data_IF_135063841823
#
_entry.id   IF_135063841823
#
_cell.length_a   1.000
_cell.length_b   1.000
_cell.length_c   1.000
_cell.angle_alpha   90.00
_cell.angle_beta   90.00
_cell.angle_gamma   90.00
#
_symmetry.space_group_name_H-M   'P 1'
#
loop_
_entity.id
_entity.type
_entity.pdbx_description
1 polymer ?
#
# COMPACT_ATOMS: atom_id res chain seq x y z
N UNK A 1 -9.89 -21.14 -14.19
CA UNK A 1 -9.44 -19.56 -13.59
C UNK A 1 -8.73 -19.70 -12.49
N UNK A 2 -7.57 -18.78 -12.07
CA UNK A 2 -7.49 -18.80 -10.69
C UNK A 2 -7.83 -18.46 -9.99
N UNK A 3 -8.74 -19.21 -8.98
CA UNK A 3 -9.50 -18.77 -7.86
C UNK A 3 -9.05 -17.93 -6.48
N UNK A 4 -7.49 -17.30 -6.43
CA UNK A 4 -7.07 -16.92 -5.83
C UNK A 4 -6.83 -15.40 -5.75
N UNK A 5 -7.17 -14.90 -7.40
CA UNK A 5 -7.18 -13.39 -8.15
C UNK A 5 -7.32 -12.34 -6.47
N UNK A 6 -6.87 -11.02 -6.43
CA UNK A 6 -7.29 -10.33 -5.61
C UNK A 6 -7.28 -9.22 -5.94
N UNK A 7 -7.34 -8.03 -5.31
CA UNK A 7 -7.70 -6.49 -5.93
C UNK A 7 -6.10 -5.81 -5.27
N UNK A 8 -5.70 -5.12 -5.62
CA UNK A 8 -4.63 -4.06 -5.28
C UNK A 8 -4.73 -2.98 -5.51
N UNK A 9 -5.14 -2.05 -4.26
CA UNK A 9 -5.37 -0.72 -4.33
C UNK A 9 -3.98 0.15 -4.20
N UNK A 10 -3.68 0.87 -5.51
CA UNK A 10 -2.69 2.14 -5.50
C UNK A 10 -2.71 3.02 -5.97
N UNK A 11 -3.63 3.69 -5.88
CA UNK A 11 -3.99 4.97 -6.15
C UNK A 11 -4.37 5.03 -8.05
N UNK A 12 -4.74 5.97 -8.04
CA UNK A 12 -4.52 6.57 -9.78
C UNK A 12 -4.05 7.71 -10.20
N UNK A 13 -3.72 7.76 -11.18
CA UNK A 13 -3.57 8.87 -11.63
C UNK A 13 -4.30 9.96 -12.43
N UNK A 14 -4.81 10.58 -12.23
CA UNK A 14 -5.69 11.64 -13.12
C UNK A 14 -5.59 12.32 -14.30
N UNK A 15 -6.62 12.73 -15.35
CA UNK A 15 -6.32 12.71 -16.16
C UNK A 15 -5.25 14.36 -16.55
N UNK A 16 -4.99 14.68 -15.35
CA UNK A 16 -4.18 16.13 -15.40
C UNK A 16 -2.96 16.09 -14.50
N UNK A 17 -3.00 14.53 -14.79
CA UNK A 17 -1.30 13.98 -13.36
C UNK A 17 -1.28 14.21 -12.29
N UNK A 18 -2.27 14.55 -11.74
CA UNK A 18 -2.45 14.32 -10.18
C UNK A 18 -2.69 12.74 -9.93
N UNK A 19 -2.14 12.61 -8.75
CA UNK A 19 -2.48 11.57 -7.92
C UNK A 19 -3.65 11.65 -6.79
N UNK A 20 -4.68 10.45 -7.60
CA UNK A 20 -5.65 10.30 -6.37
C UNK A 20 -5.81 9.12 -5.54
N UNK A 21 -5.11 9.20 -4.38
CA UNK A 21 -5.02 7.66 -3.23
C UNK A 21 -6.44 7.20 -3.48
N UNK A 22 -6.12 5.51 -2.97
CA UNK A 22 -7.48 4.78 -2.98
C UNK A 22 -7.51 3.93 -1.43
N UNK A 23 -6.84 5.01 -0.20
CA UNK A 23 -6.63 3.85 0.74
C UNK A 23 -7.47 4.01 1.78
N UNK A 24 -8.22 5.32 1.73
CA UNK A 24 -9.07 5.78 2.88
C UNK A 24 -9.88 5.54 3.59
N UNK A 25 -10.38 5.43 4.03
CA UNK A 25 -11.00 4.49 4.83
C UNK A 25 -12.45 4.40 3.78
N UNK A 26 -13.04 5.44 3.14
CA UNK A 26 -13.95 5.43 2.32
C UNK A 26 -14.08 4.57 1.27
N UNK A 27 -12.68 4.51 0.65
CA UNK A 27 -12.47 3.93 -0.59
C UNK A 27 -12.61 2.45 -0.28
N UNK A 28 -12.25 2.22 1.05
CA UNK A 28 -12.12 0.25 1.09
C UNK A 28 -13.45 0.15 1.87
N UNK A 29 -14.58 0.67 2.42
CA UNK A 29 -15.94 0.48 2.04
C UNK A 29 -16.34 0.40 1.11
N UNK A 30 -15.90 1.42 0.18
CA UNK A 30 -16.73 1.55 -1.35
C UNK A 30 -16.39 0.06 -2.37
N UNK A 31 -15.10 -0.40 -1.96
CA UNK A 31 -14.53 -1.51 -2.63
C UNK A 31 -15.25 -2.69 -1.68
N UNK A 32 -15.29 -2.55 -0.43
CA UNK A 32 -16.13 -3.53 0.16
C UNK A 32 -17.48 -4.04 0.00
N UNK A 33 -18.77 -2.82 -0.44
CA UNK A 33 -19.83 -2.68 -0.78
C UNK A 33 -20.16 -3.82 -2.31
N UNK A 34 -18.73 -3.00 -3.63
CA UNK A 34 -18.53 -3.41 -4.62
C UNK A 34 -18.21 -4.71 -4.70
N UNK A 35 -17.74 -5.56 -3.67
CA UNK A 35 -17.38 -6.90 -3.76
C UNK A 35 -18.76 -7.84 -3.03
N UNK A 36 -19.55 -7.10 -2.35
CA UNK A 36 -20.46 -7.65 -1.81
C UNK A 36 -21.43 -8.03 -2.88
N UNK A 37 -21.94 -7.19 -3.76
CA UNK A 37 -22.49 -7.22 -5.13
C UNK A 37 -22.36 -8.49 -6.19
N UNK A 38 -21.06 -9.13 -5.80
CA UNK A 38 -20.34 -9.86 -6.54
C UNK A 38 -20.30 -11.60 -6.02
N UNK A 39 -20.49 -12.50 -6.82
CA UNK A 39 -20.16 -13.62 -5.97
C UNK A 39 -18.63 -14.43 -6.47
N UNK A 40 -17.57 -13.13 -6.02
CA UNK A 40 -16.45 -13.39 -5.84
C UNK A 40 -15.70 -14.18 -5.20
N UNK A 41 -14.75 -15.61 -5.55
CA UNK A 41 -14.33 -16.55 -4.28
C UNK A 41 -13.07 -15.88 -3.80
N UNK A 42 -12.31 -14.96 -4.25
CA UNK A 42 -11.18 -13.99 -3.17
C UNK A 42 -11.67 -13.00 -3.18
N UNK A 43 -12.13 -12.33 -1.92
CA UNK A 43 -12.47 -10.68 -2.00
C UNK A 43 -11.22 -9.72 -0.98
N UNK A 44 -9.98 -10.47 -1.33
CA UNK A 44 -8.64 -10.12 -0.64
C UNK A 44 -8.31 -8.72 -1.13
N UNK A 45 -8.53 -7.61 -0.48
CA UNK A 45 -7.59 -6.54 -0.52
C UNK A 45 -6.17 -6.34 -0.47
N UNK A 46 -5.65 -5.55 -1.30
CA UNK A 46 -4.06 -5.48 -0.88
C UNK A 46 -3.92 -3.83 -0.89
N UNK A 47 -2.94 -3.59 -0.05
CA UNK A 47 -3.05 -1.91 -0.39
C UNK A 47 -1.52 -1.77 -0.92
N UNK A 48 -1.37 -0.80 -1.86
CA UNK A 48 0.24 -0.75 -2.08
C UNK A 48 0.04 0.66 -1.33
N UNK A 49 1.36 0.69 -0.85
CA UNK A 49 1.50 2.34 0.25
C UNK A 49 2.11 3.33 -0.94
N UNK A 50 3.01 3.06 -1.95
CA UNK A 50 3.61 3.82 -2.69
C UNK A 50 2.97 4.36 -3.66
N UNK A 51 3.56 4.30 -5.43
CA UNK A 51 3.00 5.15 -6.30
C UNK A 51 2.05 6.08 -6.38
N UNK A 52 0.69 5.83 -7.28
CA UNK A 52 -0.61 7.26 -6.59
C UNK A 52 -0.69 6.96 -5.21
N UNK A 53 -0.89 5.67 -4.83
CA UNK A 53 -1.94 6.73 -2.75
C UNK A 53 -0.30 7.18 -2.38
N UNK A 54 0.99 6.88 -2.75
CA UNK A 54 1.79 7.90 -1.44
C UNK A 54 2.43 9.67 -2.43
N UNK A 55 1.68 9.34 -3.86
CA UNK A 55 2.08 11.03 -4.56
C UNK A 55 3.45 10.72 -4.97
N UNK A 56 4.12 9.48 -5.03
CA UNK A 56 5.37 8.97 -5.42
C UNK A 56 6.56 9.70 -4.32
N UNK A 57 5.72 9.91 -3.22
CA UNK A 57 6.38 10.09 -2.17
C UNK A 57 6.77 9.26 -1.14
N UNK A 58 7.79 8.25 -1.29
CA UNK A 58 8.12 7.00 -1.04
C UNK A 58 8.03 7.18 0.84
N UNK A 59 7.95 7.88 1.47
CA UNK A 59 8.07 8.27 2.73
C UNK A 59 6.48 8.40 3.69
N UNK A 60 5.33 8.19 2.56
CA UNK A 60 4.44 8.32 3.48
C UNK A 60 3.78 6.97 3.43
N UNK A 61 4.60 6.03 3.01
CA UNK A 61 4.34 4.56 3.00
C UNK A 61 3.77 4.39 4.54
N UNK A 62 4.81 4.87 5.54
CA UNK A 62 4.69 4.66 6.33
C UNK A 62 3.59 5.45 6.81
N UNK A 63 2.91 6.11 7.24
CA UNK A 63 1.77 7.48 7.24
C UNK A 63 0.68 6.23 6.65
N UNK A 64 0.72 5.99 5.44
CA UNK A 64 -0.68 5.32 4.67
C UNK A 64 -0.41 4.28 5.79
N UNK A 65 0.08 3.25 5.78
CA UNK A 65 0.12 1.76 6.34
C UNK A 65 -0.38 1.84 7.76
N UNK A 66 -0.05 2.82 8.66
CA UNK A 66 -0.65 3.10 10.08
C UNK A 66 -2.19 3.75 9.75
N UNK A 67 -2.47 4.55 8.63
CA UNK A 67 -3.98 5.05 8.59
C UNK A 67 -4.69 3.49 7.91
N UNK A 68 -4.19 2.70 7.27
CA UNK A 68 -5.24 1.45 7.33
C UNK A 68 -5.46 0.99 8.17
N UNK A 69 -3.66 0.72 9.13
CA UNK A 69 -3.90 -0.84 10.39
C UNK A 69 -4.91 0.31 11.45
N UNK A 70 -5.29 1.68 11.11
CA UNK A 70 -6.03 2.50 11.94
C UNK A 70 -7.65 1.98 11.86
N UNK A 71 -8.01 2.27 10.00
CA UNK A 71 -8.97 1.72 9.55
C UNK A 71 -9.75 0.08 9.49
N UNK A 72 -8.40 -0.69 9.82
CA UNK A 72 -8.56 -2.08 10.12
C UNK A 72 -9.01 -2.34 11.44
N UNK A 73 -8.60 -1.32 13.00
CA UNK A 73 -8.97 -1.16 13.87
C UNK A 73 -10.24 -1.12 14.27
N UNK A 74 -11.22 0.00 13.83
CA UNK A 74 -11.89 0.63 14.07
C UNK A 74 -13.35 0.07 13.24
N UNK A 75 -12.87 -1.22 12.28
CA UNK A 75 -14.26 -1.54 11.50
C UNK A 75 -14.03 -2.95 11.15
N UNK A 76 -14.57 -3.84 11.76
CA UNK A 76 -14.19 -4.97 11.71
C UNK A 76 -14.38 -6.12 10.11
N UNK A 77 -15.26 -4.66 9.69
CA UNK A 77 -15.29 -5.50 7.81
C UNK A 77 -14.10 -4.98 7.16
N UNK A 78 -13.20 -3.76 7.74
CA UNK A 78 -12.42 -3.19 6.66
C UNK A 78 -10.98 -4.41 7.51
N UNK A 79 -11.57 -5.56 8.47
CA UNK A 79 -10.12 -6.09 8.87
C UNK A 79 -10.27 -7.34 8.10
N UNK A 80 -11.53 -7.99 7.95
CA UNK A 80 -12.16 -8.97 7.41
C UNK A 80 -11.30 -8.89 5.61
N UNK A 81 -11.71 -7.93 4.86
CA UNK A 81 -11.30 -7.83 3.37
C UNK A 81 -9.76 -7.27 3.36
N UNK A 82 -9.26 -6.00 4.04
CA UNK A 82 -7.85 -6.01 3.89
C UNK A 82 -6.52 -7.17 4.81
N UNK A 83 -6.20 -7.75 3.37
CA UNK A 83 -5.24 -8.81 3.82
C UNK A 83 -3.62 -8.24 4.04
N UNK A 84 -3.23 -7.19 3.79
CA UNK A 84 -1.81 -7.09 3.80
C UNK A 84 -1.30 -5.46 2.32
N UNK A 85 -0.32 -5.43 2.44
CA UNK A 85 0.23 -4.19 2.26
C UNK A 85 1.54 -4.59 1.40
N UNK A 86 1.52 -3.83 0.04
CA UNK A 86 2.92 -3.76 -0.71
C UNK A 86 3.65 -2.76 -0.28
N UNK A 87 5.08 -2.72 -0.17
CA UNK A 87 6.24 -1.92 0.51
C UNK A 87 7.14 -1.98 -0.45
N UNK A 88 7.59 -0.94 -0.84
CA UNK A 88 8.86 -0.61 -2.10
C UNK A 88 9.90 0.20 -0.83
N UNK A 89 10.58 -0.63 -0.18
CA UNK A 89 11.72 -0.96 0.73
C UNK A 89 12.76 -1.27 -0.05
N UNK A 90 13.96 -0.79 0.71
CA UNK A 90 15.70 -0.93 0.14
C UNK A 90 16.40 -0.95 1.07
N UNK A 91 17.79 -1.19 1.11
CA UNK A 91 18.55 -1.09 2.43
C UNK A 91 19.03 0.19 2.31
N UNK A 92 18.91 1.04 1.08
CA UNK A 92 19.34 2.62 1.65
C UNK A 92 18.36 2.78 0.77
N UNK A 93 17.76 4.34 1.36
CA UNK A 93 16.52 5.02 1.51
C UNK A 93 16.61 5.59 -0.15
N UNK A 94 15.25 6.41 -1.03
CA UNK A 94 15.08 6.70 -2.03
C UNK A 94 15.47 6.39 -3.46
N UNK A 95 16.05 6.79 -4.06
CA UNK A 95 16.37 6.19 -5.60
C UNK A 95 17.79 7.24 -6.14
N UNK A 96 18.36 6.35 -7.02
CA UNK A 96 19.25 7.26 -7.58
C UNK A 96 19.45 6.62 -9.04
N UNK A 97 20.40 7.63 -9.96
CA UNK A 97 20.62 7.40 -11.10
C UNK A 97 21.38 6.10 -11.17
N UNK A 98 21.19 5.23 -12.67
CA UNK A 98 21.58 3.87 -13.14
C UNK A 98 23.65 4.11 -12.84
N UNK A 99 23.89 5.76 -13.01
CA UNK A 99 25.69 6.17 -12.33
C UNK A 99 25.83 6.01 -11.31
N UNK A 100 25.42 6.47 -10.56
CA UNK A 100 25.57 6.69 -9.02
C UNK A 100 25.78 5.42 -8.57
N UNK A 101 25.83 4.40 -8.47
CA UNK A 101 26.27 3.07 -7.83
C UNK A 101 26.36 3.05 -6.35
N UNK A 102 25.40 3.38 -5.67
CA UNK A 102 24.99 3.71 -4.10
C UNK A 102 24.63 2.22 -3.83
N UNK A 103 25.53 1.25 -3.47
CA UNK A 103 25.13 0.07 -2.81
C UNK A 103 23.87 0.08 -2.32
N UNK A 104 22.70 -0.96 -2.58
CA UNK A 104 21.47 -1.03 -1.75
C UNK A 104 20.81 0.10 -2.20
N UNK A 105 20.44 1.33 -2.89
CA UNK A 105 20.64 2.33 -3.41
C UNK A 105 18.81 2.28 -4.99
N UNK A 106 17.61 2.16 -4.71
CA UNK A 106 17.00 1.96 -5.99
C UNK A 106 17.28 2.65 -7.33
N UNK A 107 17.24 2.39 -8.02
CA UNK A 107 17.31 2.72 -9.54
C UNK A 107 16.31 3.17 -10.34
N UNK A 108 14.95 2.84 -9.34
CA UNK A 108 13.44 2.79 -10.25
C UNK A 108 12.98 4.36 -9.26
N UNK A 109 11.66 3.26 -8.45
CA UNK A 109 11.01 3.90 -7.61
C UNK A 109 11.77 4.09 -6.13
N UNK A 110 11.63 5.39 -5.30
CA UNK A 110 12.46 5.86 -4.48
C UNK A 110 11.36 4.39 -3.01
N UNK A 111 12.71 4.22 -2.57
CA UNK A 111 11.94 3.35 -1.64
C UNK A 111 12.43 3.88 -0.06
N UNK A 112 11.42 3.17 1.08
CA UNK A 112 12.14 3.78 2.07
C UNK A 112 13.46 2.98 2.63
N UNK A 113 14.09 3.19 3.84
CA UNK A 113 15.47 2.27 3.91
C UNK A 113 14.87 1.40 4.92
N UNK A 114 16.07 0.58 5.19
CA UNK A 114 16.24 -0.68 6.06
C UNK A 114 15.59 -0.06 7.69
N UNK A 115 15.84 0.81 8.02
CA UNK A 115 15.48 1.14 9.72
C UNK A 115 13.69 1.60 9.32
N UNK A 116 13.34 1.99 8.64
CA UNK A 116 11.86 2.42 8.01
C UNK A 116 11.11 1.02 7.94
N UNK A 117 11.74 0.09 7.84
CA UNK A 117 11.41 -0.63 6.90
C UNK A 117 11.21 -1.72 8.41
N UNK A 118 12.05 -2.08 9.10
CA UNK A 118 12.11 -2.75 10.33
C UNK A 118 11.34 -1.94 11.19
N UNK A 119 11.12 -0.83 11.61
CA UNK A 119 10.41 -0.26 12.39
C UNK A 119 9.07 -0.78 11.62
N UNK A 120 8.54 -0.24 10.84
CA UNK A 120 6.91 -0.61 9.88
C UNK A 120 6.69 -2.03 9.74
N UNK A 121 7.22 -3.09 9.83
CA UNK A 121 7.14 -4.24 10.10
C UNK A 121 6.33 -4.52 11.63
N UNK A 122 7.48 -4.00 12.91
CA UNK A 122 6.91 -4.59 14.54
C UNK A 122 5.67 -3.50 14.02
N UNK A 123 5.32 -2.58 13.70
CA UNK A 123 4.34 -1.25 13.57
C UNK A 123 3.26 -2.76 13.57
N UNK A 124 3.18 -2.90 12.16
CA UNK A 124 1.98 -3.48 11.74
C UNK A 124 1.90 -4.83 12.13
N UNK A 125 3.01 -5.70 12.78
CA UNK A 125 2.48 -6.75 13.83
C UNK A 125 2.14 -6.49 14.91
N UNK A 126 1.89 -5.26 15.55
CA UNK A 126 1.49 -4.97 17.02
C UNK A 126 0.54 -4.72 16.87
N UNK A 127 -0.55 -4.46 15.51
CA UNK A 127 -1.56 -3.66 15.44
C UNK A 127 -2.06 -5.28 14.45
N UNK A 128 -2.27 -6.28 14.35
CA UNK A 128 -3.08 -6.90 13.78
C UNK A 128 -3.22 -7.91 14.83
#
# INVERSE_FOLDING_TARGET
GNPLTHTVLRGAINKHGQSIPNYHYEDLVRLISMYQERDLQNSAIIIDANHANSNKQYKEQIRIVREVLHSRKVSSEIAEYVKGFMIESYIEEGSQKVTDRVYGKSITDPCIGWEDSEKLIYTIADNV
#
